data_IF_445061779765
#
_entry.id   IF_445061779765
#
_cell.length_a   1.000
_cell.length_b   1.000
_cell.length_c   1.000
_cell.angle_alpha   90.00
_cell.angle_beta   90.00
_cell.angle_gamma   90.00
#
_symmetry.space_group_name_H-M   'P 1'
#
loop_
_entity.id
_entity.type
_entity.pdbx_description
1 polymer ?
#
# COMPACT_ATOMS: atom_id res chain seq x y z
N UNK A 1 -18.70 -4.10 -4.52
CA UNK A 1 -17.28 -4.89 -3.98
C UNK A 1 -17.51 -5.82 -2.39
N UNK A 2 -17.13 -6.89 -2.28
CA UNK A 2 -16.90 -7.09 -0.90
C UNK A 2 -15.55 -6.74 -0.32
N UNK A 3 -15.60 -6.14 0.77
CA UNK A 3 -14.18 -5.70 1.21
C UNK A 3 -13.01 -6.85 1.83
N UNK A 4 -11.81 -6.96 1.14
CA UNK A 4 -11.23 -7.45 2.14
C UNK A 4 -10.72 -7.32 3.19
N UNK A 5 -11.14 -8.20 4.29
CA UNK A 5 -10.24 -8.08 5.80
C UNK A 5 -9.36 -8.23 6.07
N UNK A 6 -8.85 -7.43 6.79
CA UNK A 6 -6.99 -7.16 6.53
C UNK A 6 -6.59 -7.43 8.17
N UNK A 7 -6.02 -8.56 8.45
CA UNK A 7 -5.01 -8.68 9.99
C UNK A 7 -4.03 -8.36 9.88
N UNK A 8 -3.57 -6.89 10.53
CA UNK A 8 -1.88 -6.41 10.46
C UNK A 8 -1.05 -7.42 11.24
N UNK A 9 -0.48 -7.82 10.02
CA UNK A 9 1.11 -8.70 9.99
C UNK A 9 1.08 -10.01 9.45
N UNK A 10 -0.12 -9.96 9.04
CA UNK A 10 -1.00 -11.56 8.93
C UNK A 10 -1.46 -11.41 7.52
N UNK A 11 -1.61 -10.21 6.82
CA UNK A 11 -2.43 -9.98 5.52
C UNK A 11 -1.42 -10.66 4.38
N UNK A 12 -2.13 -11.67 3.49
CA UNK A 12 -1.35 -12.49 2.56
C UNK A 12 -1.19 -11.62 1.53
N UNK A 13 0.24 -11.49 0.65
CA UNK A 13 0.38 -10.61 -0.41
C UNK A 13 -0.76 -10.86 -1.79
N UNK A 14 -1.62 -12.29 -1.38
CA UNK A 14 -2.38 -12.29 -2.58
C UNK A 14 -3.77 -11.26 -2.56
N UNK A 15 -3.77 -10.86 -1.42
CA UNK A 15 -5.25 -10.43 -1.04
C UNK A 15 -4.76 -8.94 -1.49
N UNK A 16 -3.33 -8.43 -1.36
CA UNK A 16 -2.90 -6.91 -1.71
C UNK A 16 -3.01 -6.78 -3.23
N UNK A 17 -2.82 -7.88 -3.79
CA UNK A 17 -2.58 -7.56 -5.56
C UNK A 17 -4.22 -8.30 -5.83
N UNK A 18 -4.99 -8.34 -4.92
CA UNK A 18 -6.57 -8.45 -5.52
C UNK A 18 -7.13 -7.23 -5.43
N UNK A 19 -6.73 -6.07 -4.12
CA UNK A 19 -7.30 -5.30 -4.06
C UNK A 19 -6.41 -4.03 -5.09
N UNK A 20 -5.14 -4.59 -5.51
CA UNK A 20 -4.20 -3.57 -5.99
C UNK A 20 -4.63 -3.77 -8.13
N UNK A 21 -5.19 -5.51 -8.24
CA UNK A 21 -5.87 -5.42 -9.42
C UNK A 21 -7.19 -4.87 -9.63
N UNK A 22 -7.85 -6.06 -8.59
CA UNK A 22 -9.11 -5.60 -9.04
C UNK A 22 -10.07 -4.65 -8.32
N UNK A 23 -9.63 -3.57 -7.84
CA UNK A 23 -9.83 -2.45 -6.97
C UNK A 23 -10.57 -2.69 -5.59
N UNK A 24 -11.04 -4.00 -5.24
CA UNK A 24 -11.34 -4.35 -3.74
C UNK A 24 -11.21 -3.39 -2.84
N UNK A 25 -11.95 -3.44 -1.91
CA UNK A 25 -11.95 -2.05 -1.16
C UNK A 25 -11.25 -3.06 0.35
N UNK A 26 -10.91 -2.49 1.37
CA UNK A 26 -10.08 -3.17 2.58
C UNK A 26 -10.90 -2.63 3.70
N UNK A 27 -10.42 -3.11 4.41
CA UNK A 27 -10.96 -2.83 6.16
C UNK A 27 -10.14 -3.83 7.24
N UNK A 28 -9.70 -3.19 8.41
CA UNK A 28 -9.02 -4.20 8.98
C UNK A 28 -9.86 -4.57 9.82
N UNK A 29 -9.51 -5.83 10.60
CA UNK A 29 -9.79 -7.22 11.31
C UNK A 29 -10.98 -6.31 12.59
N UNK A 30 -11.92 -6.49 12.90
CA UNK A 30 -12.24 -6.17 13.88
C UNK A 30 -11.49 -6.33 15.37
N UNK A 31 -10.34 -7.11 15.54
CA UNK A 31 -9.36 -7.49 16.23
C UNK A 31 -8.27 -6.34 16.66
N UNK A 32 -7.70 -5.59 15.83
CA UNK A 32 -6.99 -4.33 15.31
C UNK A 32 -7.57 -3.16 16.48
N UNK A 33 -8.99 -2.95 16.30
CA UNK A 33 -9.60 -1.73 17.19
C UNK A 33 -9.01 -1.54 18.71
N UNK A 34 -9.19 -2.44 19.71
CA UNK A 34 -8.85 -2.43 20.67
C UNK A 34 -7.06 -1.67 20.94
N UNK A 35 -6.17 -2.58 20.69
CA UNK A 35 -4.91 -1.99 20.49
C UNK A 35 -4.63 -0.73 19.51
N UNK A 36 -5.30 -0.33 18.42
CA UNK A 36 -5.33 0.87 18.25
C UNK A 36 -6.12 2.18 18.66
N UNK A 37 -6.99 1.49 20.20
CA UNK A 37 -7.71 2.85 20.64
C UNK A 37 -6.83 3.08 22.03
N UNK A 38 -6.11 1.96 22.25
CA UNK A 38 -5.19 1.98 23.74
C UNK A 38 -4.06 3.07 23.42
N UNK A 39 -3.68 2.59 21.97
CA UNK A 39 -2.60 3.09 21.47
C UNK A 39 -2.88 4.95 21.94
N UNK A 40 -4.35 5.48 21.39
CA UNK A 40 -4.72 6.80 20.67
C UNK A 40 -4.77 7.38 22.28
N UNK A 41 -5.09 6.69 23.38
CA UNK A 41 -5.44 7.05 24.87
C UNK A 41 -3.84 7.35 25.11
N UNK A 42 -2.78 6.25 25.08
CA UNK A 42 -1.74 6.56 25.61
C UNK A 42 -1.02 8.24 24.63
N UNK A 43 -1.34 8.45 23.66
CA UNK A 43 -1.19 9.53 23.36
C UNK A 43 -1.89 10.68 23.58
N UNK A 44 -2.72 10.36 24.12
CA UNK A 44 -3.57 11.68 24.50
C UNK A 44 -3.36 11.75 25.89
N UNK A 45 -3.16 11.17 26.87
CA UNK A 45 -2.23 10.77 27.79
C UNK A 45 -0.95 11.91 28.32
N UNK A 46 -0.39 11.50 27.23
CA UNK A 46 0.59 12.04 26.91
C UNK A 46 0.94 13.83 26.42
N UNK A 47 -0.13 13.84 25.42
CA UNK A 47 -0.41 15.32 25.11
C UNK A 47 -1.03 16.07 26.47
N UNK A 48 -1.72 15.81 27.60
CA UNK A 48 -1.70 16.77 28.64
C UNK A 48 -1.01 16.31 29.65
N UNK A 49 0.09 15.89 29.55
CA UNK A 49 1.31 15.81 30.43
C UNK A 49 2.28 17.02 29.92
N UNK A 50 3.39 17.13 31.31
CA UNK A 50 4.05 18.01 30.72
C UNK A 50 5.54 17.53 30.09
N UNK A 51 5.74 16.32 30.15
CA UNK A 51 6.58 15.43 29.36
C UNK A 51 7.06 16.20 27.58
N UNK A 52 8.22 16.52 27.44
CA UNK A 52 8.20 16.85 25.83
C UNK A 52 8.25 15.87 25.29
N UNK A 53 7.35 15.27 24.41
CA UNK A 53 6.78 14.10 23.33
C UNK A 53 7.34 14.61 21.76
N UNK A 54 8.12 13.94 21.31
CA UNK A 54 7.62 14.12 19.71
C UNK A 54 6.50 14.22 18.87
N UNK A 55 6.35 15.54 18.14
CA UNK A 55 5.26 15.43 17.31
C UNK A 55 3.88 14.86 18.10
N UNK A 56 4.24 15.40 19.46
CA UNK A 56 2.57 14.99 19.98
C UNK A 56 2.50 16.56 20.99
N UNK A 57 3.77 16.79 21.42
CA UNK A 57 3.81 18.51 22.17
C UNK A 57 4.82 19.10 22.04
N UNK A 58 5.71 18.85 20.70
CA UNK A 58 6.82 19.54 20.14
C UNK A 58 6.88 19.32 18.91
N UNK A 59 7.70 20.58 18.15
CA UNK A 59 7.56 20.58 16.56
C UNK A 59 8.56 19.55 15.99
N UNK A 60 8.31 19.89 14.62
CA UNK A 60 9.30 18.39 13.58
C UNK A 60 10.64 18.79 13.46
N UNK A 61 11.02 17.61 13.17
CA UNK A 61 12.74 17.89 12.38
C UNK A 61 13.71 18.47 13.40
N UNK A 62 14.16 19.40 12.57
CA UNK A 62 14.82 20.81 13.18
C UNK A 62 14.23 21.61 14.34
N UNK A 63 12.82 21.66 14.46
CA UNK A 63 11.50 22.33 15.64
C UNK A 63 11.48 21.17 16.46
N UNK A 64 11.91 19.87 16.48
CA UNK A 64 11.74 19.15 17.56
C UNK A 64 11.80 19.37 19.19
N UNK A 65 12.65 20.59 19.35
CA UNK A 65 13.26 20.91 20.52
C UNK A 65 12.06 22.48 21.01
N UNK A 66 11.50 22.59 20.18
CA UNK A 66 10.09 23.70 20.50
C UNK A 66 8.71 23.03 21.26
N UNK A 67 8.04 23.21 22.67
CA UNK A 67 7.22 22.99 23.03
C UNK A 67 5.93 23.75 22.52
N UNK A 68 4.45 23.03 22.03
CA UNK A 68 3.72 23.42 21.47
C UNK A 68 2.27 23.46 22.52
N UNK A 69 2.11 24.47 22.22
CA UNK A 69 0.90 24.52 23.17
C UNK A 69 -0.04 23.78 23.28
N UNK A 70 -1.15 22.77 24.04
CA UNK A 70 -2.45 22.24 24.17
C UNK A 70 -3.35 22.26 22.88
N UNK A 71 -3.52 23.38 23.14
CA UNK A 71 -4.68 24.39 21.93
C UNK A 71 -4.42 24.25 20.66
N UNK A 72 -2.91 24.39 19.93
CA UNK A 72 -2.16 25.11 19.02
C UNK A 72 -1.48 23.04 17.93
N UNK A 73 -1.38 22.15 18.84
CA UNK A 73 -1.56 21.21 18.60
C UNK A 73 -2.37 20.09 17.07
N UNK A 74 -3.38 20.06 17.32
CA UNK A 74 -4.33 20.07 16.05
C UNK A 74 -4.11 21.09 14.66
N UNK A 75 -3.51 22.39 14.79
CA UNK A 75 -3.27 23.37 13.66
C UNK A 75 -1.79 22.97 13.38
N UNK A 76 -1.12 22.53 14.44
CA UNK A 76 0.54 21.93 14.11
C UNK A 76 0.31 20.64 13.11
N UNK A 77 -0.69 19.99 13.80
CA UNK A 77 -0.45 18.52 12.60
C UNK A 77 -1.67 19.01 11.44
N UNK A 78 -2.09 19.88 11.47
CA UNK A 78 -2.99 20.24 9.90
C UNK A 78 -1.18 20.90 9.01
N UNK A 79 -0.91 22.07 9.61
CA UNK A 79 0.40 22.82 8.87
C UNK A 79 1.15 21.57 8.85
N UNK A 80 1.66 20.57 9.37
CA UNK A 80 2.12 19.93 8.90
C UNK A 80 1.79 19.23 7.52
N UNK A 81 0.69 18.72 7.59
CA UNK A 81 0.39 18.28 5.81
C UNK A 81 0.06 18.68 4.86
N UNK A 82 0.20 20.21 5.32
CA UNK A 82 -0.61 21.41 4.03
C UNK A 82 1.32 21.67 3.57
N UNK A 83 2.04 21.75 4.51
CA UNK A 83 3.83 22.36 4.29
C UNK A 83 4.19 21.05 3.69
N UNK A 84 4.02 19.62 3.65
CA UNK A 84 4.91 18.27 2.81
C UNK A 84 3.82 18.22 1.81
N UNK A 85 2.80 18.25 1.56
CA UNK A 85 1.77 18.49 0.08
C UNK A 85 3.24 19.15 -1.21
N UNK A 86 4.24 18.97 -0.99
CA UNK A 86 5.03 19.29 -2.06
C UNK A 86 5.62 18.52 -3.09
N UNK A 87 4.84 17.20 -3.41
CA UNK A 87 5.19 16.55 -4.52
C UNK A 87 4.89 17.00 -5.60
N UNK A 88 5.64 16.67 -6.49
CA UNK A 88 5.17 17.17 -8.30
C UNK A 88 5.40 15.68 -9.17
N UNK A 89 4.96 16.46 -10.57
CA UNK A 89 4.50 15.60 -11.51
C UNK A 89 3.67 14.56 -11.77
N UNK A 90 3.25 13.66 -12.68
CA UNK A 90 2.06 13.41 -12.96
C UNK A 90 1.37 12.59 -11.58
N UNK A 91 0.49 12.57 -11.53
CA UNK A 91 0.22 11.34 -10.60
C UNK A 91 0.36 9.71 -11.09
N UNK A 92 0.39 9.14 -9.47
CA UNK A 92 0.54 8.06 -9.78
C UNK A 92 -0.79 7.35 -10.27
N UNK A 93 -0.18 6.13 -10.59
CA UNK A 93 -2.04 5.75 -11.07
C UNK A 93 -3.19 4.83 -9.57
N UNK A 94 -4.31 5.15 -9.95
CA UNK A 94 -5.30 4.81 -8.79
C UNK A 94 -5.47 3.57 -8.19
N UNK A 95 -4.83 2.69 -8.29
CA UNK A 95 -4.71 1.48 -8.05
C UNK A 95 -3.50 1.17 -7.36
N UNK A 96 -2.54 2.09 -7.26
CA UNK A 96 -1.45 2.23 -6.37
C UNK A 96 -2.00 3.18 -5.37
N UNK A 97 -2.34 3.90 -5.70
CA UNK A 97 -2.56 4.65 -4.89
C UNK A 97 -3.35 4.40 -3.61
N UNK A 98 -4.40 3.38 -4.15
CA UNK A 98 -5.40 2.53 -3.16
C UNK A 98 -4.53 1.59 -2.48
N UNK A 99 -3.78 1.00 -3.09
CA UNK A 99 -2.69 0.24 -2.48
C UNK A 99 -2.13 0.75 -1.36
N UNK A 100 -1.27 1.90 -1.38
CA UNK A 100 -0.82 3.05 -0.65
C UNK A 100 -1.72 2.85 0.58
N UNK A 101 -2.99 3.63 0.53
CA UNK A 101 -3.86 3.63 1.61
C UNK A 101 -4.22 2.31 2.25
N UNK A 102 -4.23 1.52 1.72
CA UNK A 102 -4.49 -0.05 2.30
C UNK A 102 -3.25 -0.49 3.38
N UNK A 103 -1.81 -0.34 2.40
CA UNK A 103 -0.50 -0.50 3.36
C UNK A 103 -0.30 0.63 4.76
N UNK A 104 -1.22 1.98 4.72
CA UNK A 104 -1.34 2.79 5.76
C UNK A 104 -2.12 2.08 6.95
N UNK A 105 -3.51 1.68 6.38
CA UNK A 105 -4.57 1.31 7.11
C UNK A 105 -3.66 0.06 8.06
N UNK A 106 -2.60 -1.06 7.41
CA UNK A 106 -2.21 -2.14 8.30
C UNK A 106 -1.38 -1.46 9.16
N UNK A 107 -0.42 -0.39 9.08
CA UNK A 107 0.54 0.06 9.63
C UNK A 107 -0.20 0.76 10.83
N UNK A 108 -1.04 1.14 10.73
CA UNK A 108 -2.24 1.91 11.87
C UNK A 108 -2.79 0.83 12.81
N UNK A 109 -3.06 -0.73 11.74
CA UNK A 109 -4.24 -1.73 12.35
C UNK A 109 -3.12 -1.95 13.38
N UNK A 110 -2.32 -2.01 13.65
CA UNK A 110 -1.16 -2.67 14.48
C UNK A 110 -0.36 -2.27 15.97
N UNK A 111 -1.35 -1.20 16.38
CA UNK A 111 -1.81 -0.54 17.46
C UNK A 111 -0.70 0.31 18.16
N UNK A 112 0.18 1.12 17.05
CA UNK A 112 1.43 1.59 17.79
C UNK A 112 1.44 2.98 17.01
N UNK A 113 0.75 3.54 16.27
CA UNK A 113 0.62 4.74 15.80
C UNK A 113 -0.15 5.76 16.38
N UNK A 114 -0.75 5.34 17.18
CA UNK A 114 -1.58 5.91 18.54
C UNK A 114 -2.55 7.28 17.36
N UNK A 115 -3.14 6.61 16.53
CA UNK A 115 -4.20 7.20 15.85
C UNK A 115 -5.72 7.00 16.31
N UNK A 116 -6.70 7.72 16.21
CA UNK A 116 -7.93 8.02 16.79
C UNK A 116 -8.65 7.04 15.68
N UNK A 117 -9.52 5.93 15.94
CA UNK A 117 -10.21 4.61 15.14
C UNK A 117 -11.24 5.54 14.28
N UNK A 118 -11.81 6.71 14.31
CA UNK A 118 -12.28 7.40 13.26
C UNK A 118 -11.68 7.77 12.11
N UNK A 119 -10.31 8.35 12.05
CA UNK A 119 -9.66 7.90 11.24
C UNK A 119 -9.45 6.58 10.29
N UNK A 120 -8.91 6.21 10.79
CA UNK A 120 -9.53 4.89 10.38
C UNK A 120 -10.57 4.62 9.52
N UNK A 121 -11.92 4.26 9.64
CA UNK A 121 -12.84 4.56 9.26
C UNK A 121 -13.23 5.48 8.27
N UNK A 122 -12.50 6.44 8.57
CA UNK A 122 -12.53 7.04 7.41
C UNK A 122 -11.68 6.81 6.14
N UNK A 123 -10.34 6.67 6.40
CA UNK A 123 -9.82 5.59 5.24
C UNK A 123 -10.02 4.46 4.56
N UNK A 124 -11.20 3.70 5.61
CA UNK A 124 -11.81 2.25 4.86
C UNK A 124 -12.61 3.14 4.28
N UNK A 125 -13.58 3.94 4.72
CA UNK A 125 -14.91 4.58 4.16
C UNK A 125 -14.17 5.58 2.63
N UNK A 126 -13.22 5.68 2.51
CA UNK A 126 -12.94 6.42 1.12
C UNK A 126 -12.24 5.17 0.42
N UNK A 127 -11.62 4.01 0.88
CA UNK A 127 -11.50 2.91 -0.05
C UNK A 127 -12.84 2.28 -0.67
N UNK A 128 -13.90 2.53 0.14
CA UNK A 128 -15.69 1.35 -0.33
C UNK A 128 -16.12 2.52 -1.34
N UNK A 129 -15.78 3.77 -0.95
CA UNK A 129 -16.73 4.43 -1.55
C UNK A 129 -16.27 5.32 -2.72
N UNK A 130 -14.53 4.50 -3.12
CA UNK A 130 -13.82 4.99 -4.40
C UNK A 130 -13.32 6.23 -4.29
N UNK A 131 -13.15 6.88 -3.27
CA UNK A 131 -12.27 8.54 -3.01
C UNK A 131 -10.86 8.14 -2.82
N UNK A 132 -9.84 8.36 -4.07
CA UNK A 132 -8.82 7.91 -4.84
C UNK A 132 -8.23 9.43 -4.55
N UNK A 133 -7.14 9.90 -3.53
CA UNK A 133 -6.49 10.99 -3.67
C UNK A 133 -5.70 11.19 -5.00
N UNK A 134 -5.35 12.63 -5.01
CA UNK A 134 -4.39 12.66 -6.51
C UNK A 134 -2.91 12.71 -5.99
N UNK A 135 -2.23 11.67 -5.70
CA UNK A 135 -0.72 11.60 -5.41
C UNK A 135 0.20 12.19 -6.14
N UNK A 136 0.92 13.02 -6.27
CA UNK A 136 2.25 13.32 -7.46
C UNK A 136 3.39 12.07 -7.17
N UNK A 137 3.90 11.47 -8.49
CA UNK A 137 4.67 10.57 -8.76
C UNK A 137 6.16 11.34 -7.84
N UNK A 138 6.23 12.20 -7.72
CA UNK A 138 8.02 12.80 -7.23
C UNK A 138 7.60 13.38 -5.65
N UNK A 139 8.67 13.45 -4.90
CA UNK A 139 8.72 14.21 -3.65
C UNK A 139 9.34 13.18 -2.37
N UNK A 140 9.17 11.97 -2.48
CA UNK A 140 9.55 10.96 -1.41
C UNK A 140 11.23 10.87 -2.21
N UNK A 141 12.18 10.81 -1.07
CA UNK A 141 13.39 10.66 -0.95
C UNK A 141 13.43 9.20 -0.15
N UNK A 142 12.60 8.40 0.46
CA UNK A 142 12.39 7.32 0.62
C UNK A 142 13.61 6.72 1.71
N UNK A 143 14.26 7.88 2.46
CA UNK A 143 15.26 7.77 3.74
C UNK A 143 14.24 7.40 5.08
N UNK A 144 13.37 7.97 5.46
CA UNK A 144 12.68 7.73 6.95
C UNK A 144 11.34 8.01 6.92
N UNK A 145 10.12 8.14 5.27
CA UNK A 145 9.26 8.30 5.37
C UNK A 145 8.95 8.56 4.07
N UNK A 146 8.03 8.10 3.18
CA UNK A 146 7.19 8.98 2.25
C UNK A 146 6.58 10.02 2.46
N UNK A 147 7.12 11.16 2.88
CA UNK A 147 6.26 12.28 3.47
C UNK A 147 5.68 12.83 2.91
N UNK A 148 5.93 13.32 1.47
CA UNK A 148 5.22 13.97 0.90
C UNK A 148 3.72 13.10 0.23
N UNK A 149 4.35 12.21 -0.48
CA UNK A 149 2.87 10.94 -1.38
C UNK A 149 1.85 10.99 0.03
N UNK A 150 2.32 10.45 1.41
CA UNK A 150 1.51 10.45 2.10
C UNK A 150 0.68 11.85 2.88
N UNK A 151 1.43 13.21 2.74
CA UNK A 151 0.65 14.40 2.84
C UNK A 151 -0.56 14.50 2.34
N UNK A 152 -0.36 14.27 0.64
CA UNK A 152 -1.46 14.16 -0.61
C UNK A 152 -2.45 13.46 0.28
N UNK A 153 -2.27 12.20 0.42
CA UNK A 153 -3.22 11.19 0.81
C UNK A 153 -4.40 11.65 2.03
N UNK A 154 -3.46 12.06 3.03
CA UNK A 154 -4.01 13.23 4.51
C UNK A 154 -4.50 14.25 3.85
N UNK A 155 -4.26 14.87 3.17
CA UNK A 155 -4.69 16.26 2.86
C UNK A 155 -6.37 16.02 2.18
N UNK A 156 -6.35 15.23 1.85
CA UNK A 156 -7.66 15.07 1.50
C UNK A 156 -8.42 14.28 2.54
N UNK A 157 -8.02 13.63 3.40
CA UNK A 157 -9.06 13.46 4.46
C UNK A 157 -9.23 14.19 5.92
N UNK A 158 -8.23 15.43 5.61
CA UNK A 158 -8.72 16.63 6.45
C UNK A 158 -9.37 17.65 5.59
N UNK A 159 -10.37 17.72 4.27
CA UNK A 159 -10.57 18.03 3.18
C UNK A 159 -9.84 19.33 2.32
N UNK A 160 -8.76 18.54 2.44
CA UNK A 160 -7.72 19.86 1.31
C UNK A 160 -7.43 19.17 0.52
N UNK A 161 -6.07 19.69 -0.93
CA UNK A 161 -6.21 18.72 -1.71
C UNK A 161 -6.94 18.46 -2.94
N UNK A 162 -6.78 17.23 -3.72
CA UNK A 162 -8.00 16.86 -4.78
C UNK A 162 -7.56 15.36 -4.39
N UNK A 163 -8.69 14.70 -4.66
CA UNK A 163 -8.97 13.22 -5.34
C UNK A 163 -10.33 13.46 -6.51
N UNK A 164 -9.62 11.89 -6.78
CA UNK A 164 -10.62 11.44 -8.00
C UNK A 164 -11.69 10.67 -7.77
N UNK A 165 -13.03 11.22 -7.98
CA UNK A 165 -14.48 10.94 -7.59
C UNK A 165 -15.22 10.71 -8.40
N UNK A 166 -15.27 9.13 -8.82
CA UNK A 166 -16.99 9.25 -10.06
C UNK A 166 -16.14 9.85 -11.43
N UNK A 167 -14.84 9.49 -11.94
CA UNK A 167 -13.90 10.10 -12.86
C UNK A 167 -13.62 11.40 -12.84
N UNK A 168 -14.07 11.65 -11.78
CA UNK A 168 -13.78 13.18 -11.91
C UNK A 168 -12.26 13.49 -11.00
N UNK A 169 -11.46 14.59 -11.33
CA UNK A 169 -10.95 15.27 -9.92
C UNK A 169 -11.43 16.53 -9.42
N UNK A 170 -11.59 16.38 -8.18
CA UNK A 170 -12.63 17.31 -7.08
C UNK A 170 -11.43 17.81 -6.07
N UNK A 171 -11.61 18.80 -5.34
CA UNK A 171 -11.14 19.31 -4.34
C UNK A 171 -11.54 18.25 -3.33
N UNK A 172 -10.27 17.81 -2.12
CA UNK A 172 -10.69 16.65 -0.89
C UNK A 172 -12.10 16.85 -0.62
N UNK A 173 -12.32 18.03 -0.04
CA UNK A 173 -13.66 18.18 0.50
C UNK A 173 -14.59 17.85 -0.49
N UNK A 174 -14.95 18.28 -1.24
CA UNK A 174 -16.01 17.87 -2.44
C UNK A 174 -15.74 16.28 -2.69
N UNK A 175 -15.01 15.71 -2.76
CA UNK A 175 -15.06 14.66 -3.14
C UNK A 175 -15.57 13.43 -2.14
N UNK A 176 -15.06 13.69 -0.62
CA UNK A 176 -15.48 13.69 0.79
C UNK A 176 -17.02 13.90 0.83
N UNK A 177 -17.54 14.97 0.19
CA UNK A 177 -19.21 15.22 0.62
C UNK A 177 -19.71 14.45 -0.64
N UNK A 178 -19.51 14.32 -1.92
CA UNK A 178 -20.04 13.80 -3.10
C UNK A 178 -19.67 12.01 -2.67
N UNK A 179 -19.37 11.40 -1.65
CA UNK A 179 -19.09 10.22 -1.29
C UNK A 179 -19.98 9.70 0.02
N UNK A 180 -20.95 10.87 0.47
CA UNK A 180 -20.88 10.59 1.68
C UNK A 180 -20.16 11.09 2.45
N UNK A 181 -19.12 11.26 2.51
CA UNK A 181 -18.28 11.45 3.95
C UNK A 181 -18.35 12.58 4.67
N UNK A 182 -17.08 13.12 5.51
CA UNK A 182 -17.03 14.38 6.08
C UNK A 182 -15.11 14.20 6.28
N UNK A 183 -14.36 15.30 6.28
CA UNK A 183 -13.13 15.14 7.30
C UNK A 183 -13.35 15.24 8.33
N UNK A 184 -11.74 14.84 8.66
CA UNK A 184 -12.11 14.48 10.00
C UNK A 184 -10.88 15.76 10.81
N UNK A 185 -10.78 16.22 11.53
CA UNK A 185 -9.68 17.10 11.95
C UNK A 185 -8.89 16.56 12.77
N UNK A 186 -7.02 16.68 12.51
CA UNK A 186 -6.23 15.74 12.79
C UNK A 186 -6.08 16.54 14.53
N UNK A 187 -5.89 15.06 15.53
CA UNK A 187 -5.09 15.67 16.94
C UNK A 187 -3.98 15.24 17.35
N UNK A 188 -3.35 15.01 18.32
CA UNK A 188 -1.95 15.01 18.90
C UNK A 188 -1.30 13.65 17.88
N UNK A 189 0.12 13.85 17.24
CA UNK A 189 0.86 13.12 16.49
C UNK A 189 0.31 12.73 15.28
N UNK A 190 -1.20 12.75 15.12
CA UNK A 190 -2.21 11.80 13.97
C UNK A 190 -1.55 12.40 12.41
N UNK A 191 -1.00 13.76 11.66
CA UNK A 191 -0.43 13.90 11.16
C UNK A 191 0.85 13.24 10.71
N UNK A 192 1.61 13.05 12.16
CA UNK A 192 3.03 12.52 11.72
C UNK A 192 2.56 11.16 11.55
N UNK A 193 1.71 10.87 12.03
CA UNK A 193 1.24 9.06 11.80
C UNK A 193 0.93 8.80 10.89
N UNK A 194 0.27 9.92 10.02
CA UNK A 194 -0.20 9.66 8.73
C UNK A 194 0.83 9.22 7.68
N UNK A 195 1.90 10.42 7.72
CA UNK A 195 2.58 10.49 6.75
C UNK A 195 4.40 9.78 7.14
N UNK A 196 4.53 10.04 8.52
CA UNK A 196 6.14 9.07 8.70
C UNK A 196 5.75 7.55 8.05
N UNK A 197 5.99 7.29 7.07
CA UNK A 197 6.04 5.70 6.74
C UNK A 197 6.76 5.35 5.32
N UNK A 198 6.63 4.12 5.29
CA UNK A 198 7.20 3.95 3.77
C UNK A 198 6.20 3.32 2.32
N UNK A 199 4.56 3.57 2.55
CA UNK A 199 3.68 3.08 2.25
C UNK A 199 3.85 3.15 0.71
N UNK A 200 4.09 4.59 -0.15
CA UNK A 200 4.22 4.58 -0.99
C UNK A 200 5.27 3.77 -1.99
N UNK A 201 6.67 3.61 -1.59
CA UNK A 201 8.13 3.21 -1.88
C UNK A 201 7.58 1.60 -1.88
N UNK A 202 6.43 1.00 -0.79
CA UNK A 202 6.33 -0.48 -0.40
C UNK A 202 5.12 -0.66 -1.70
N UNK A 203 4.16 0.33 -2.01
CA UNK A 203 2.71 -0.01 -2.85
C UNK A 203 3.78 -0.17 -4.57
N UNK A 204 5.05 0.75 -4.70
CA UNK A 204 5.32 0.57 -5.80
C UNK A 204 6.38 -1.04 -5.82
N UNK A 205 7.03 -1.16 -4.84
CA UNK A 205 7.37 -2.38 -4.99
C UNK A 205 6.71 -3.47 -4.97
N UNK A 206 5.43 -3.67 -4.45
CA UNK A 206 4.64 -4.62 -4.37
C UNK A 206 4.19 -4.85 -6.20
N UNK A 207 3.94 -3.35 -6.27
CA UNK A 207 3.07 -3.49 -7.69
C UNK A 207 3.91 -4.02 -9.02
N UNK A 208 5.04 -3.52 -8.63
CA UNK A 208 6.71 -4.14 -9.19
C UNK A 208 6.89 -5.66 -9.12
N UNK A 209 6.51 -6.21 -7.56
CA UNK A 209 6.44 -7.95 -7.44
C UNK A 209 5.40 -8.27 -8.55
N UNK A 210 4.17 -8.02 -8.08
CA UNK A 210 3.24 -8.59 -8.88
C UNK A 210 2.93 -8.54 -10.41
N UNK A 211 3.48 -7.89 -10.64
CA UNK A 211 4.06 -7.38 -12.20
C UNK A 211 5.07 -8.94 -12.73
N UNK A 212 5.89 -8.58 -12.13
CA UNK A 212 7.39 -9.24 -12.11
C UNK A 212 6.95 -10.93 -11.92
N UNK A 213 6.10 -11.33 -11.43
CA UNK A 213 5.39 -12.95 -11.20
C UNK A 213 4.82 -12.98 -12.09
N UNK A 214 3.33 -12.35 -12.82
CA UNK A 214 2.89 -12.95 -13.92
C UNK A 214 3.82 -12.19 -14.75
N UNK A 215 4.67 -11.59 -15.32
CA UNK A 215 5.20 -11.59 -16.40
C UNK A 215 6.30 -13.36 -16.29
N UNK A 216 6.92 -13.10 -14.93
CA UNK A 216 7.65 -14.59 -14.96
C UNK A 216 6.54 -16.00 -15.45
N UNK A 217 5.50 -16.39 -14.88
CA UNK A 217 4.85 -17.34 -15.56
C UNK A 217 4.30 -17.23 -16.86
N UNK A 218 3.84 -16.16 -17.34
CA UNK A 218 3.68 -15.69 -18.61
C UNK A 218 4.81 -16.78 -19.52
N UNK A 219 6.09 -16.28 -19.05
CA UNK A 219 7.29 -16.42 -20.00
C UNK A 219 7.38 -17.85 -19.58
N UNK A 220 7.11 -18.87 -18.71
CA UNK A 220 6.87 -19.93 -18.87
C UNK A 220 6.19 -20.88 -19.89
N UNK A 221 4.74 -20.27 -19.75
CA UNK A 221 4.28 -20.36 -20.75
C UNK A 221 4.37 -20.38 -22.05
N UNK A 222 5.03 -19.36 -22.40
CA UNK A 222 5.43 -18.94 -23.88
C UNK A 222 6.73 -19.61 -24.22
N UNK A 223 7.45 -19.92 -23.01
CA UNK A 223 8.43 -21.22 -23.88
C UNK A 223 8.59 -22.01 -24.05
N UNK A 224 7.38 -22.74 -23.01
CA UNK A 224 6.34 -24.10 -23.07
C UNK A 224 6.26 -24.26 -24.64
N UNK A 225 5.37 -23.43 -24.70
CA UNK A 225 4.32 -23.38 -26.31
C UNK A 225 5.60 -23.20 -27.91
N UNK A 226 6.62 -22.05 -27.30
CA UNK A 226 7.64 -22.23 -28.07
C UNK A 226 8.60 -23.69 -28.48
N UNK A 227 8.99 -23.68 -27.39
CA UNK A 227 9.22 -25.53 -27.68
C UNK A 227 8.70 -26.51 -28.14
N UNK A 228 7.37 -26.45 -27.59
CA UNK A 228 6.44 -27.31 -28.66
C UNK A 228 6.27 -27.48 -29.76
N UNK A 229 6.05 -25.93 -30.57
CA UNK A 229 5.96 -25.22 -31.67
C UNK A 229 7.07 -25.61 -32.66
N UNK A 230 8.39 -25.77 -32.36
CA UNK A 230 9.52 -26.09 -32.87
C UNK A 230 10.24 -27.07 -32.77
N UNK A 231 9.34 -28.27 -32.30
CA UNK A 231 9.65 -29.88 -32.48
C UNK A 231 10.76 -29.75 -31.34
N UNK A 232 10.81 -29.11 -30.07
CA UNK A 232 12.46 -28.86 -29.31
C UNK A 232 12.15 -29.65 -28.13
N UNK A 233 13.83 -30.51 -28.19
CA UNK A 233 13.55 -31.48 -27.22
C UNK A 233 13.06 -31.15 -25.29
N UNK A 234 12.76 -32.13 -24.71
CA UNK A 234 12.64 -31.66 -23.62
C UNK A 234 13.57 -32.76 -22.36
N UNK A 235 14.57 -33.09 -23.36
CA UNK A 235 15.49 -33.61 -22.37
C UNK A 235 16.22 -32.72 -21.31
N UNK A 236 16.43 -31.11 -21.69
CA UNK A 236 16.95 -29.95 -20.63
C UNK A 236 16.06 -30.26 -19.76
N UNK A 237 15.10 -30.38 -19.93
CA UNK A 237 13.94 -30.31 -18.36
C UNK A 237 14.27 -30.95 -17.64
N UNK A 238 14.67 -32.36 -17.54
CA UNK A 238 14.91 -33.97 -16.40
C UNK A 238 14.63 -33.12 -15.32
N UNK A 239 14.29 -33.56 -14.50
CA UNK A 239 14.62 -33.15 -12.67
C UNK A 239 15.73 -33.11 -12.36
N UNK A 240 16.70 -34.25 -12.65
CA UNK A 240 18.06 -34.49 -12.05
C UNK A 240 18.85 -33.47 -12.72
N UNK A 241 19.06 -33.02 -13.59
CA UNK A 241 19.64 -31.58 -13.89
C UNK A 241 19.37 -30.49 -13.58
N UNK A 242 18.25 -30.13 -13.06
CA UNK A 242 18.09 -28.91 -11.80
C UNK A 242 18.08 -29.51 -10.48
N UNK A 243 17.69 -30.77 -10.19
CA UNK A 243 18.35 -31.30 -8.79
C UNK A 243 19.55 -30.98 -8.52
N UNK A 244 20.50 -31.17 -9.31
CA UNK A 244 22.16 -31.73 -9.82
C UNK A 244 22.59 -29.93 -9.10
N UNK A 245 21.83 -29.21 -9.89
CA UNK A 245 22.23 -27.49 -9.46
C UNK A 245 21.73 -26.81 -8.61
N UNK A 246 20.56 -27.54 -8.05
CA UNK A 246 19.92 -26.97 -6.80
C UNK A 246 19.49 -25.68 -6.51
N UNK A 247 18.87 -24.72 -7.52
CA UNK A 247 18.32 -23.77 -7.69
C UNK A 247 17.06 -23.97 -7.22
N UNK A 248 16.11 -23.40 -6.21
CA UNK A 248 14.99 -23.74 -6.25
C UNK A 248 14.15 -23.01 -7.66
N UNK A 249 14.42 -21.60 -7.62
CA UNK A 249 13.52 -21.20 -9.08
C UNK A 249 13.66 -21.58 -10.28
N UNK A 250 14.89 -22.47 -10.42
CA UNK A 250 15.51 -23.28 -11.99
C UNK A 250 14.67 -24.38 -11.76
N UNK A 251 14.41 -25.00 -10.64
CA UNK A 251 13.88 -26.29 -10.18
C UNK A 251 12.08 -26.08 -10.85
N UNK A 252 12.04 -24.92 -10.15
CA UNK A 252 10.15 -24.70 -10.54
C UNK A 252 9.85 -24.43 -11.48
N UNK A 253 10.62 -23.85 -12.40
CA UNK A 253 10.68 -23.26 -13.80
C UNK A 253 10.57 -24.57 -14.55
N UNK A 254 11.79 -25.45 -14.27
CA UNK A 254 11.70 -26.85 -15.32
C UNK A 254 10.24 -28.12 -15.00
N UNK A 255 10.36 -27.69 -13.69
CA UNK A 255 8.98 -28.01 -13.19
C UNK A 255 7.47 -27.73 -14.27
N UNK A 256 7.18 -26.84 -13.96
CA UNK A 256 6.00 -26.27 -14.83
C UNK A 256 6.14 -26.28 -15.86
N UNK A 257 7.15 -25.88 -17.02
CA UNK A 257 7.48 -26.36 -18.09
C UNK A 257 7.38 -27.89 -18.84
N UNK A 258 8.20 -28.77 -17.64
CA UNK A 258 7.63 -30.41 -18.43
C UNK A 258 5.90 -30.50 -18.06
N UNK A 259 5.23 -29.87 -17.15
CA UNK A 259 3.83 -30.13 -16.75
C UNK A 259 3.07 -29.24 -18.21
N UNK A 260 3.45 -27.93 -18.15
CA UNK A 260 2.93 -27.72 -19.60
C UNK A 260 3.09 -28.90 -21.23
N UNK A 261 4.06 -29.53 -20.89
CA UNK A 261 4.20 -30.28 -22.64
C UNK A 261 4.25 -31.73 -22.18
N UNK A 262 3.94 -32.00 -20.94
CA UNK A 262 3.15 -33.11 -20.54
C UNK A 262 1.88 -33.91 -21.76
N UNK A 263 2.38 -34.65 -22.47
CA UNK A 263 1.12 -34.97 -23.53
C UNK A 263 0.89 -34.13 -24.77
N UNK A 264 2.07 -33.61 -25.01
CA UNK A 264 2.11 -32.45 -26.49
C UNK A 264 1.96 -33.38 -27.47
N UNK A 265 0.73 -33.74 -28.34
CA UNK A 265 0.94 -34.77 -29.79
C UNK A 265 2.09 -34.27 -30.71
N UNK A 266 2.62 -32.69 -30.71
CA UNK A 266 3.70 -32.37 -31.36
C UNK A 266 4.89 -33.06 -31.38
N UNK A 267 5.14 -32.75 -29.80
CA UNK A 267 6.15 -33.39 -29.03
C UNK A 267 6.44 -35.10 -29.90
N UNK A 268 5.17 -35.43 -29.71
CA UNK A 268 5.19 -37.31 -29.33
C UNK A 268 5.39 -37.57 -31.53
N UNK A 269 4.77 -36.82 -32.49
CA UNK A 269 5.20 -37.07 -33.65
C UNK A 269 6.91 -36.77 -34.01
N UNK A 270 7.49 -36.12 -33.64
CA UNK A 270 9.32 -36.51 -33.90
C UNK A 270 9.73 -36.67 -32.71
N UNK A 271 9.22 -37.59 -31.80
CA UNK A 271 10.45 -38.41 -31.06
C UNK A 271 11.10 -39.32 -31.63
N UNK A 272 11.51 -40.14 -32.69
CA UNK A 272 11.74 -40.87 -33.12
C UNK A 272 12.12 -40.51 -34.64
N UNK A 273 11.96 -39.30 -35.24
CA UNK A 273 12.55 -38.61 -36.19
C UNK A 273 13.63 -37.58 -36.21
#
# INVERSE_FOLDING_TARGET
MTPETLVPGATALSQLERIWRGGAPARLAPSARAGVEAAAARVAEAAAGSAAVYGVNTGFGKLAHLKIAPKDTAKLQENLILSHCCGVGEPIPANTTRLMMTLKLLSLGRGASGVRWELIELLEAMLAGAVTPVVPAQGSVGASGDLAPLAHMTAVMIGAGFAEYGGRILPGGEALAAAGLAPVPLGPKEGLAFINGTQFSTAFALAGLFGAWHAARSALVISAMSTDAIMGSTAPLQPEIHSLRGHAGQIEAATAMRALLDGSAIRESHREG
#
